data_IF_589359131036
#
_entry.id   IF_589359131036
#
_cell.length_a   1.000
_cell.length_b   1.000
_cell.length_c   1.000
_cell.angle_alpha   90.00
_cell.angle_beta   90.00
_cell.angle_gamma   90.00
#
_symmetry.space_group_name_H-M   'P 1'
#
loop_
_entity.id
_entity.type
_entity.pdbx_description
1 polymer ?
#
# COMPACT_ATOMS: atom_id res chain seq x y z
N UNK A 1 -3.78 -2.82 -1.49
CA UNK A 1 -3.77 -4.42 -1.09
C UNK A 1 -4.66 -3.79 0.33
N UNK A 2 -5.55 -4.72 0.77
CA UNK A 2 -6.74 -5.11 1.69
C UNK A 2 -5.62 -5.55 2.73
N UNK A 3 -4.93 -6.55 2.27
CA UNK A 3 -4.13 -7.33 2.94
C UNK A 3 -2.82 -6.17 3.96
N UNK A 4 -2.47 -5.88 3.11
CA UNK A 4 -1.76 -4.48 3.58
C UNK A 4 -2.11 -3.66 4.93
N UNK A 5 -3.40 -3.24 4.25
CA UNK A 5 -4.20 -2.05 5.46
C UNK A 5 -4.17 -2.98 6.79
N UNK A 6 -4.86 -4.14 6.54
CA UNK A 6 -4.48 -4.92 7.81
C UNK A 6 -3.28 -5.29 8.29
N UNK A 7 -2.05 -5.52 7.39
CA UNK A 7 -0.91 -5.77 8.38
C UNK A 7 0.09 -4.86 9.09
N UNK A 8 -0.14 -3.26 8.30
CA UNK A 8 0.00 -2.41 8.60
C UNK A 8 -0.63 -1.45 9.56
N UNK A 9 -2.29 -1.80 9.98
CA UNK A 9 -3.20 -1.02 11.03
C UNK A 9 -3.02 -1.89 12.12
N UNK A 10 -2.57 -3.06 12.16
CA UNK A 10 -2.23 -3.33 13.26
C UNK A 10 -1.37 -3.40 13.90
N UNK A 11 -0.03 -3.71 12.99
CA UNK A 11 1.48 -2.80 13.34
C UNK A 11 1.33 -1.62 14.31
N UNK A 12 1.05 -0.36 13.37
CA UNK A 12 0.38 0.36 14.04
C UNK A 12 -0.66 0.51 15.02
N UNK A 13 -0.80 -0.36 15.60
CA UNK A 13 -1.84 -0.33 16.93
C UNK A 13 -1.26 -1.00 17.56
N UNK A 14 -0.01 -1.53 17.63
CA UNK A 14 0.98 -2.64 18.50
C UNK A 14 0.56 -4.11 18.65
N UNK A 15 0.09 -4.53 17.21
CA UNK A 15 -0.30 -5.98 17.29
C UNK A 15 0.56 -6.52 15.77
N UNK A 16 0.85 -7.90 15.68
CA UNK A 16 1.09 -9.14 14.87
C UNK A 16 0.01 -9.31 14.04
N UNK A 17 -0.49 -9.04 12.65
CA UNK A 17 -1.33 -9.06 11.75
C UNK A 17 -1.22 -10.89 11.73
N UNK A 18 0.04 -11.41 11.56
CA UNK A 18 0.40 -12.41 11.14
C UNK A 18 1.14 -13.47 12.42
N UNK A 19 0.59 -14.12 12.54
CA UNK A 19 1.30 -14.95 13.76
C UNK A 19 1.11 -16.73 13.65
N UNK A 20 2.02 -17.12 13.85
CA UNK A 20 1.89 -18.92 13.70
C UNK A 20 1.89 -19.25 12.52
N UNK A 21 1.88 -18.87 11.49
CA UNK A 21 1.27 -19.19 10.47
C UNK A 21 -0.09 -19.25 9.97
N UNK A 22 -0.51 -18.08 10.43
CA UNK A 22 -1.71 -17.81 10.43
C UNK A 22 -2.30 -16.53 10.75
N UNK A 23 -3.57 -16.24 10.71
CA UNK A 23 -3.98 -14.34 10.73
C UNK A 23 -4.98 -14.49 12.08
N UNK A 24 -4.24 -13.29 12.66
CA UNK A 24 -4.85 -12.68 13.67
C UNK A 24 -6.34 -11.97 13.46
N UNK A 25 -7.03 -12.25 13.55
CA UNK A 25 -8.50 -12.07 12.67
C UNK A 25 -9.39 -11.72 13.69
N UNK A 26 -9.10 -12.47 14.90
CA UNK A 26 -10.32 -12.56 16.52
C UNK A 26 -9.89 -11.93 17.68
N UNK A 27 -8.58 -10.18 17.39
CA UNK A 27 -8.42 -9.68 17.96
C UNK A 27 -9.45 -8.51 18.16
N UNK A 28 -9.75 -7.70 19.21
CA UNK A 28 -10.21 -6.57 19.46
C UNK A 28 -9.50 -5.49 18.35
N UNK A 29 -8.07 -5.36 18.10
CA UNK A 29 -7.93 -4.74 17.24
C UNK A 29 -7.76 -4.81 15.86
N UNK A 30 -7.60 -6.21 15.14
CA UNK A 30 -8.36 -5.88 14.19
C UNK A 30 -9.36 -5.62 13.58
N UNK A 31 -10.60 -5.74 15.03
CA UNK A 31 -12.08 -4.62 14.32
C UNK A 31 -11.75 -3.87 13.91
N UNK A 32 -11.02 -3.03 14.15
CA UNK A 32 -10.96 -1.55 13.77
C UNK A 32 -10.76 -1.30 12.37
N UNK A 33 -9.65 -2.20 12.44
CA UNK A 33 -9.36 -2.39 10.84
C UNK A 33 -10.06 -2.72 9.83
N UNK A 34 -10.77 -3.95 10.25
CA UNK A 34 -12.02 -4.24 9.73
C UNK A 34 -13.05 -2.95 9.34
N UNK A 35 -13.56 -2.81 10.50
CA UNK A 35 -14.95 -1.42 10.02
C UNK A 35 -14.04 0.10 9.44
N UNK A 36 -12.95 0.62 9.38
CA UNK A 36 -12.43 1.25 8.08
C UNK A 36 -12.32 0.83 6.96
N UNK A 37 -12.12 -0.19 6.24
CA UNK A 37 -12.28 -1.08 5.46
C UNK A 37 -14.06 -1.43 4.88
N UNK A 38 -14.00 -1.85 5.66
CA UNK A 38 -15.77 -2.73 5.37
C UNK A 38 -16.73 -1.78 5.24
N UNK A 39 -16.89 -0.73 6.37
CA UNK A 39 -18.18 -0.20 6.28
C UNK A 39 -17.68 1.39 5.45
N UNK A 40 -16.58 1.69 4.69
CA UNK A 40 -16.63 2.53 3.47
C UNK A 40 -16.64 1.65 2.28
N UNK A 41 -16.35 0.60 2.21
CA UNK A 41 -16.21 -0.51 1.04
C UNK A 41 -17.93 -0.56 0.65
N UNK A 42 -18.75 -1.04 1.78
CA UNK A 42 -20.20 -0.93 1.81
C UNK A 42 -20.90 0.13 1.24
N UNK A 43 -20.31 1.67 1.74
CA UNK A 43 -21.15 2.87 1.94
C UNK A 43 -20.73 3.12 -0.04
N UNK A 44 -19.92 2.41 -0.66
CA UNK A 44 -19.09 3.14 -1.87
C UNK A 44 -18.02 3.79 -2.00
N UNK A 45 -17.16 4.35 -0.75
CA UNK A 45 -16.62 5.21 -0.21
C UNK A 45 -15.28 4.41 -0.57
N UNK A 46 -15.39 3.01 -0.92
CA UNK A 46 -14.24 2.28 -1.11
C UNK A 46 -14.26 1.72 -2.26
N UNK A 47 -13.42 1.55 -2.68
CA UNK A 47 -13.90 0.82 -4.54
C UNK A 47 -13.20 -0.51 -4.23
N UNK A 48 -14.12 -1.89 -4.47
CA UNK A 48 -14.02 -3.02 -4.06
C UNK A 48 -13.58 -3.60 -5.67
N UNK A 49 -12.38 -3.48 -6.08
CA UNK A 49 -11.64 -3.70 -7.38
C UNK A 49 -10.55 -4.89 -7.39
N UNK A 50 -10.37 -5.20 -8.24
CA UNK A 50 -9.58 -6.44 -8.71
C UNK A 50 -8.44 -5.54 -9.94
N UNK A 51 -7.53 -5.33 -9.35
CA UNK A 51 -6.77 -4.56 -10.15
C UNK A 51 -5.89 -3.38 -9.21
N UNK A 52 -5.03 -2.54 -10.61
CA UNK A 52 -4.55 -1.58 -9.74
C UNK A 52 -5.27 0.00 -9.49
N UNK A 53 -4.64 0.38 -8.76
CA UNK A 53 -5.94 1.38 -8.13
C UNK A 53 -5.72 2.83 -9.18
N UNK A 54 -4.66 2.85 -9.82
CA UNK A 54 -4.00 3.41 -11.03
C UNK A 54 -5.21 4.17 -12.46
N UNK A 55 -5.68 2.76 -12.18
CA UNK A 55 -6.52 2.28 -13.74
C UNK A 55 -8.17 3.08 -13.18
N UNK A 56 -8.43 3.00 -11.93
CA UNK A 56 -9.78 3.82 -10.93
C UNK A 56 -8.75 5.18 -11.57
N UNK A 57 -7.76 5.54 -11.04
CA UNK A 57 -7.52 7.06 -11.35
C UNK A 57 -7.66 7.72 -12.73
N UNK A 58 -7.21 6.35 -14.10
CA UNK A 58 -7.66 6.93 -15.43
C UNK A 58 -8.81 7.99 -15.79
N UNK A 59 -9.62 6.97 -15.26
CA UNK A 59 -11.04 7.02 -15.16
C UNK A 59 -12.06 8.00 -14.58
N UNK A 60 -11.22 8.96 -13.04
CA UNK A 60 -12.13 9.46 -12.44
C UNK A 60 -12.77 9.12 -11.20
N UNK A 61 -12.25 7.59 -11.30
CA UNK A 61 -13.85 6.76 -9.86
C UNK A 61 -12.76 6.98 -8.55
N UNK A 62 -11.88 6.89 -8.55
CA UNK A 62 -11.34 7.28 -6.97
C UNK A 62 -10.41 8.57 -7.16
N UNK A 63 -10.44 9.34 -5.78
CA UNK A 63 -9.44 10.59 -5.60
C UNK A 63 -8.76 10.10 -5.02
N UNK A 64 -8.16 9.12 -4.31
CA UNK A 64 -7.07 8.83 -3.08
C UNK A 64 -7.02 7.82 -2.97
N UNK A 65 -5.71 6.92 -3.01
CA UNK A 65 -5.49 5.49 -2.65
C UNK A 65 -3.84 5.01 -2.09
N UNK A 66 -3.72 4.39 -1.30
CA UNK A 66 -2.06 4.06 -0.92
C UNK A 66 -1.76 3.14 -1.71
N UNK A 67 -0.64 3.21 -2.22
CA UNK A 67 0.49 2.48 -2.63
C UNK A 67 2.08 1.94 -2.13
N UNK A 68 2.14 1.68 -3.16
CA UNK A 68 4.01 1.60 -3.14
C UNK A 68 4.87 2.54 -3.90
N UNK A 69 6.05 3.57 -3.33
CA UNK A 69 6.46 4.23 -3.99
C UNK A 69 7.01 3.74 -5.39
N UNK A 70 7.18 2.83 -5.44
CA UNK A 70 7.29 2.13 -6.82
C UNK A 70 6.09 2.11 -7.98
N UNK A 71 5.07 2.53 -7.82
CA UNK A 71 4.00 2.95 -8.22
C UNK A 71 3.53 4.50 -8.84
N UNK A 72 4.25 5.02 -8.14
CA UNK A 72 4.44 6.88 -8.54
C UNK A 72 4.03 7.16 -10.22
N UNK A 73 5.27 6.36 -10.92
CA UNK A 73 4.90 6.44 -12.71
C UNK A 73 3.50 6.21 -12.84
N UNK A 74 3.05 5.32 -12.59
CA UNK A 74 1.67 5.01 -13.12
C UNK A 74 0.30 5.47 -12.91
N UNK A 75 0.90 7.09 -11.89
CA UNK A 75 -0.65 7.71 -12.24
C UNK A 75 -0.66 8.62 -13.25
N UNK A 76 -1.87 8.82 -13.95
CA UNK A 76 -2.17 9.43 -15.25
C UNK A 76 -2.04 11.07 -15.27
N UNK A 77 -1.28 11.21 -15.94
CA UNK A 77 -1.03 12.89 -15.86
C UNK A 77 -2.64 13.56 -16.59
N UNK A 78 -3.74 13.12 -16.86
CA UNK A 78 -4.71 13.38 -17.92
C UNK A 78 -5.91 12.12 -16.96
N UNK A 79 -6.96 12.42 -16.55
CA UNK A 79 -7.83 11.42 -16.53
C UNK A 79 -9.12 11.55 -17.45
N UNK A 80 -9.74 10.66 -17.83
CA UNK A 80 -10.86 10.98 -18.64
C UNK A 80 -12.22 10.24 -18.12
N UNK A 81 -12.76 10.94 -17.79
CA UNK A 81 -14.09 10.80 -17.74
C UNK A 81 -15.34 9.83 -18.46
N UNK A 82 -16.13 9.23 -18.17
CA UNK A 82 -16.89 8.31 -18.82
C UNK A 82 -17.66 9.12 -19.97
N UNK A 83 -18.26 10.54 -20.24
CA UNK A 83 -18.18 11.13 -21.33
C UNK A 83 -17.34 11.75 -22.16
N UNK A 84 -15.89 10.84 -22.00
CA UNK A 84 -15.23 11.39 -22.79
C UNK A 84 -14.50 12.96 -22.69
N UNK A 85 -14.78 13.85 -21.47
CA UNK A 85 -14.03 15.06 -21.10
C UNK A 85 -12.80 14.30 -20.25
N UNK A 86 -11.56 15.56 -20.96
CA UNK A 86 -10.41 15.25 -20.50
C UNK A 86 -10.27 16.33 -19.16
N UNK A 87 -9.16 16.06 -18.15
CA UNK A 87 -8.97 16.96 -16.80
C UNK A 87 -7.30 16.68 -16.80
N UNK A 88 -6.32 17.76 -16.62
CA UNK A 88 -5.33 17.23 -16.21
C UNK A 88 -5.06 17.17 -14.79
N UNK A 89 -4.48 16.11 -14.28
CA UNK A 89 -4.67 15.57 -12.88
C UNK A 89 -3.02 15.92 -12.12
N UNK A 90 -3.25 17.03 -10.85
CA UNK A 90 -2.29 16.75 -10.04
C UNK A 90 -2.34 16.40 -8.51
N UNK A 91 -1.26 15.60 -8.46
CA UNK A 91 -1.48 14.43 -7.14
C UNK A 91 -0.60 15.36 -5.75
N UNK A 92 -0.94 15.23 -4.69
CA UNK A 92 -0.18 15.39 -3.57
C UNK A 92 0.05 13.83 -3.62
N UNK A 93 0.99 13.73 -2.94
CA UNK A 93 1.99 12.60 -2.31
C UNK A 93 2.13 12.83 -0.42
N UNK A 94 1.21 12.18 0.00
CA UNK A 94 1.76 12.12 1.62
C UNK A 94 1.87 10.74 2.46
N UNK A 95 2.35 10.87 3.65
CA UNK A 95 2.87 10.27 4.27
C UNK A 95 1.55 9.04 4.69
N UNK A 96 1.91 7.74 4.77
CA UNK A 96 1.09 7.01 5.10
C UNK A 96 0.05 7.01 6.41
N UNK A 97 -1.10 6.76 5.83
CA UNK A 97 -1.94 7.36 7.05
C UNK A 97 -1.97 6.26 8.67
N UNK A 98 -1.86 6.93 9.99
CA UNK A 98 -1.65 6.35 11.03
C UNK A 98 -3.31 5.97 11.41
N UNK A 99 -3.97 5.15 12.14
CA UNK A 99 -5.07 4.77 12.78
C UNK A 99 -5.23 5.83 14.10
N UNK A 100 -6.05 6.35 14.41
CA UNK A 100 -5.95 6.76 15.97
C UNK A 100 -5.47 6.45 16.86
N UNK A 101 -4.51 7.26 17.99
CA UNK A 101 -3.92 6.22 18.70
C UNK A 101 -2.49 5.51 18.35
N UNK A 102 -2.43 5.20 17.32
CA UNK A 102 -1.56 4.40 16.23
C UNK A 102 0.06 4.72 16.23
N UNK A 103 0.94 3.76 16.12
CA UNK A 103 2.26 4.50 16.30
C UNK A 103 2.36 4.85 14.58
N UNK A 104 3.22 5.88 14.07
CA UNK A 104 3.78 5.54 12.96
C UNK A 104 4.25 5.13 12.37
N UNK A 105 4.10 3.97 11.74
CA UNK A 105 4.77 2.55 11.45
C UNK A 105 4.08 2.34 9.59
N UNK A 106 4.91 2.09 8.93
CA UNK A 106 5.03 1.74 7.45
C UNK A 106 5.30 0.42 6.84
N UNK A 107 5.25 -0.33 5.97
CA UNK A 107 5.50 -1.50 5.20
C UNK A 107 6.81 -1.21 4.88
N UNK A 108 7.87 -2.03 4.97
CA UNK A 108 9.28 -2.01 3.91
C UNK A 108 8.72 -3.15 3.03
N UNK A 109 8.88 -2.93 1.64
CA UNK A 109 9.12 -3.90 0.66
C UNK A 109 9.72 -3.52 -0.54
N UNK A 110 10.87 -4.55 -1.32
CA UNK A 110 11.50 -4.08 -1.97
C UNK A 110 11.91 -5.35 -2.98
N UNK A 111 12.76 -5.05 -3.93
CA UNK A 111 13.06 -6.64 -4.75
C UNK A 111 14.90 -6.26 -4.33
N UNK A 112 14.87 -7.96 -3.91
CA UNK A 112 16.27 -8.12 -3.63
C UNK A 112 17.34 -8.57 -5.24
N UNK A 113 18.16 -8.45 -5.17
CA UNK A 113 19.49 -9.04 -6.16
C UNK A 113 20.31 -10.33 -5.13
N UNK A 114 20.30 -11.20 -5.46
CA UNK A 114 21.16 -12.21 -5.15
C UNK A 114 22.42 -12.93 -5.90
N UNK A 115 23.31 -13.34 -5.93
CA UNK A 115 24.30 -13.37 -6.77
C UNK A 115 24.51 -15.21 -6.99
N UNK A 116 23.96 -15.66 -8.24
CA UNK A 116 23.55 -17.43 -8.42
C UNK A 116 25.30 -17.84 -8.01
N UNK A 117 25.62 -19.03 -7.77
CA UNK A 117 26.52 -19.57 -7.40
C UNK A 117 26.99 -20.17 -8.68
N UNK A 118 28.20 -19.77 -9.19
CA UNK A 118 28.87 -20.41 -10.31
C UNK A 118 30.30 -20.19 -10.30
N UNK A 119 31.20 -19.92 -11.59
CA UNK A 119 32.06 -19.65 -11.75
C UNK A 119 33.10 -18.97 -10.95
N UNK A 120 34.09 -18.59 -10.06
CA UNK A 120 34.65 -17.65 -9.46
C UNK A 120 34.38 -16.40 -10.23
N UNK A 121 35.25 -16.34 -11.29
CA UNK A 121 35.13 -15.11 -12.20
C UNK A 121 33.82 -14.07 -12.54
N UNK A 122 32.33 -15.10 -12.79
CA UNK A 122 31.21 -14.65 -12.96
C UNK A 122 30.44 -14.04 -11.28
N UNK A 123 31.26 -14.54 -10.34
CA UNK A 123 31.20 -14.37 -8.74
C UNK A 123 31.07 -13.28 -8.39
N UNK A 124 32.67 -12.90 -8.37
CA UNK A 124 33.48 -11.77 -8.56
C UNK A 124 33.15 -10.43 -9.27
N UNK A 125 32.41 -10.72 -10.75
CA UNK A 125 32.05 -9.56 -11.47
C UNK A 125 30.58 -9.43 -11.02
N UNK A 126 29.52 -10.25 -10.56
CA UNK A 126 28.68 -9.91 -10.10
C UNK A 126 28.62 -9.32 -8.96
N UNK A 127 29.28 -9.70 -7.69
CA UNK A 127 29.68 -8.89 -6.29
C UNK A 127 30.32 -7.47 -6.79
N UNK A 128 30.90 -7.33 -7.93
CA UNK A 128 31.65 -6.13 -8.47
C UNK A 128 30.55 -4.78 -8.66
N UNK A 129 29.38 -5.69 -9.70
CA UNK A 129 28.32 -5.08 -10.30
C UNK A 129 27.07 -4.33 -9.27
N UNK A 130 27.10 -5.77 -8.01
CA UNK A 130 25.79 -5.08 -7.04
C UNK A 130 26.44 -4.30 -5.82
N UNK A 131 27.93 -4.08 -5.94
CA UNK A 131 28.60 -2.89 -4.96
C UNK A 131 28.27 -1.43 -5.94
N UNK A 132 28.97 -1.78 -6.98
CA UNK A 132 28.74 -0.18 -7.98
C UNK A 132 26.74 0.24 -7.91
N UNK A 133 26.28 -0.72 -8.18
CA UNK A 133 24.53 -0.47 -8.14
C UNK A 133 24.07 0.11 -6.95
N UNK A 134 24.78 -0.45 -5.80
CA UNK A 134 23.97 0.40 -4.51
C UNK A 134 25.17 1.59 -3.80
N UNK A 135 26.04 1.71 -4.42
CA UNK A 135 26.59 2.90 -4.49
C UNK A 135 25.96 4.28 -4.52
N UNK A 136 25.66 5.16 -3.48
CA UNK A 136 25.12 6.17 -3.19
C UNK A 136 24.61 6.43 -4.28
N UNK A 137 25.31 7.65 -5.41
CA UNK A 137 24.91 7.79 -6.44
C UNK A 137 24.73 7.05 -7.73
N UNK A 138 25.42 6.09 -8.09
CA UNK A 138 24.28 5.39 -8.80
C UNK A 138 22.89 4.84 -8.19
N UNK A 139 23.26 4.19 -7.13
CA UNK A 139 21.44 4.02 -6.15
C UNK A 139 20.70 5.11 -6.44
N UNK A 140 21.20 6.67 -6.01
CA UNK A 140 20.11 7.82 -6.70
C UNK A 140 19.46 7.63 -8.46
N UNK A 141 20.36 7.65 -9.02
CA UNK A 141 20.03 7.47 -10.33
C UNK A 141 18.93 6.36 -10.00
N UNK A 142 19.03 5.77 -10.31
CA UNK A 142 17.57 4.21 -10.35
C UNK A 142 16.57 5.00 -9.40
N UNK A 143 16.71 5.55 -8.22
CA UNK A 143 15.29 5.80 -7.15
C UNK A 143 15.04 7.42 -8.17
N UNK A 144 15.61 8.15 -8.43
CA UNK A 144 14.94 8.97 -9.42
C UNK A 144 14.55 8.49 -11.06
N UNK A 145 14.39 7.46 -11.29
CA UNK A 145 13.94 7.42 -12.42
C UNK A 145 13.04 5.72 -12.56
N UNK A 146 12.36 5.33 -11.10
CA UNK A 146 11.54 4.33 -10.76
C UNK A 146 11.00 4.09 -9.69
N UNK A 147 10.97 5.21 -8.86
CA UNK A 147 10.35 5.59 -7.63
C UNK A 147 11.02 4.60 -6.47
N UNK A 148 11.54 3.68 -6.88
CA UNK A 148 12.05 2.82 -5.69
C UNK A 148 13.20 3.35 -4.87
N UNK A 149 13.32 3.45 -3.81
CA UNK A 149 14.39 4.10 -2.34
C UNK A 149 15.38 3.83 -2.38
N UNK A 150 16.50 4.36 -2.01
CA UNK A 150 17.47 4.34 -1.89
C UNK A 150 17.92 3.38 -0.99
N UNK A 151 19.06 2.48 -0.92
CA UNK A 151 19.50 1.16 0.04
C UNK A 151 20.14 1.50 0.84
N UNK A 152 20.83 2.57 0.88
CA UNK A 152 21.85 2.83 2.16
C UNK A 152 21.57 4.62 2.59
N UNK A 153 21.66 4.61 4.16
CA UNK A 153 21.88 5.76 4.70
C UNK A 153 22.13 6.95 3.97
N UNK A 154 23.48 6.65 3.68
CA UNK A 154 24.43 8.06 2.45
C UNK A 154 23.45 8.59 1.38
N UNK A 155 22.95 7.45 1.10
CA UNK A 155 22.11 8.08 -0.54
C UNK A 155 21.18 9.25 0.42
N UNK A 156 20.49 9.21 1.75
CA UNK A 156 19.51 10.01 2.17
C UNK A 156 19.99 11.28 2.66
N UNK A 157 19.23 12.09 2.75
CA UNK A 157 19.48 13.33 3.61
C UNK A 157 20.41 14.43 2.17
N UNK A 158 21.26 15.11 1.93
CA UNK A 158 22.05 16.05 1.32
C UNK A 158 22.08 15.67 -0.27
N UNK A 159 22.44 14.42 0.32
CA UNK A 159 23.10 13.42 -1.66
C UNK A 159 21.24 13.69 -2.25
N UNK A 160 20.56 12.95 -1.80
CA UNK A 160 19.17 12.51 -2.15
C UNK A 160 18.81 13.99 -2.24
N UNK A 161 18.77 15.05 -1.61
CA UNK A 161 18.51 16.66 -1.90
C UNK A 161 18.78 17.44 -2.89
N UNK A 162 20.10 17.13 -3.22
CA UNK A 162 20.88 17.37 -4.36
C UNK A 162 20.49 16.52 -5.84
N UNK A 163 19.99 15.85 -5.60
CA UNK A 163 19.98 14.68 -6.66
C UNK A 163 18.43 14.97 -7.26
N UNK A 164 17.56 15.49 -6.11
CA UNK A 164 16.00 16.04 -6.53
C UNK A 164 15.62 17.14 -7.12
N UNK A 165 16.67 18.35 -7.54
CA UNK A 165 16.97 19.22 -8.10
C UNK A 165 17.00 19.09 -9.63
N UNK A 166 17.87 18.02 -9.87
CA UNK A 166 17.62 17.78 -11.53
C UNK A 166 16.79 16.44 -11.66
N UNK A 167 15.30 16.46 -11.04
CA UNK A 167 14.63 15.44 -11.42
C UNK A 167 13.69 16.14 -12.00
N UNK A 168 13.09 15.92 -13.79
CA UNK A 168 12.00 16.68 -14.07
C UNK A 168 10.98 16.02 -13.74
N UNK A 169 10.27 14.64 -12.97
CA UNK A 169 8.92 14.08 -13.08
C UNK A 169 8.87 14.68 -12.04
N UNK A 170 7.51 15.70 -11.78
CA UNK A 170 7.28 16.14 -10.72
C UNK A 170 6.58 15.32 -9.22
N UNK A 171 6.33 13.80 -9.58
CA UNK A 171 5.52 13.24 -9.11
C UNK A 171 6.61 12.80 -7.97
N UNK A 172 7.99 11.78 -8.65
CA UNK A 172 8.88 11.50 -8.06
C UNK A 172 9.70 12.34 -7.43
N UNK A 173 9.68 13.85 -7.42
CA UNK A 173 10.50 14.79 -6.84
C UNK A 173 9.22 15.12 -5.40
N UNK A 174 7.73 14.89 -5.64
CA UNK A 174 6.72 14.86 -4.37
C UNK A 174 7.47 13.53 -3.37
N UNK A 175 7.44 12.79 -4.58
CA UNK A 175 7.14 11.26 -3.56
C UNK A 175 8.48 11.34 -2.58
N UNK A 176 9.85 11.79 -3.13
CA UNK A 176 11.12 11.82 -1.67
C UNK A 176 11.08 12.73 -1.10
N UNK A 177 10.44 13.77 -1.31
CA UNK A 177 10.11 14.77 -0.37
C UNK A 177 9.40 14.03 0.97
N UNK A 178 8.50 13.43 0.58
CA UNK A 178 7.58 12.66 1.58
C UNK A 178 7.86 11.36 2.48
N UNK A 179 8.78 10.71 1.62
CA UNK A 179 9.64 10.03 2.29
C UNK A 179 11.15 10.16 2.75
N UNK A 180 11.76 11.56 2.50
CA UNK A 180 12.35 12.03 3.43
C UNK A 180 11.90 12.43 5.25
N UNK A 181 10.45 12.81 5.14
CA UNK A 181 9.43 13.29 6.07
C UNK A 181 9.57 11.74 6.97
N UNK A 182 8.96 10.95 6.24
CA UNK A 182 8.37 9.59 6.51
C UNK A 182 9.81 8.64 7.41
N UNK A 183 11.26 8.88 6.63
CA UNK A 183 12.29 8.71 7.31
C UNK A 183 12.71 9.10 8.88
N UNK A 184 12.31 10.46 9.39
CA UNK A 184 12.17 10.47 10.29
C UNK A 184 11.03 10.25 11.36
N UNK A 185 10.20 10.18 10.99
CA UNK A 185 8.74 10.29 12.09
C UNK A 185 8.45 8.64 11.76
N UNK A 186 8.79 8.01 11.35
CA UNK A 186 8.16 6.25 10.79
C UNK A 186 8.82 5.16 11.19
N UNK A 187 8.26 4.41 11.90
CA UNK A 187 9.48 3.04 11.81
C UNK A 187 9.00 2.20 10.54
N UNK A 188 9.74 1.52 9.80
CA UNK A 188 9.49 0.92 9.06
C UNK A 188 9.40 -0.98 9.20
N UNK A 189 8.69 -1.43 9.12
CA UNK A 189 9.03 -3.08 8.99
C UNK A 189 8.48 -4.06 7.85
N UNK A 190 9.76 -4.92 7.95
CA UNK A 190 9.39 -6.34 6.96
C UNK A 190 8.35 -7.17 6.96
N UNK A 191 7.73 -7.70 6.64
CA UNK A 191 6.53 -8.82 6.83
C UNK A 191 7.16 -9.88 7.33
N UNK A 192 6.40 -10.93 8.11
CA UNK A 192 7.03 -11.91 8.61
C UNK A 192 6.70 -12.93 7.43
N UNK A 193 8.18 -13.67 7.14
CA UNK A 193 8.44 -14.27 6.08
C UNK A 193 7.70 -15.86 6.72
N UNK A 194 6.54 -16.14 6.23
CA UNK A 194 5.89 -17.69 6.21
C UNK A 194 6.00 -18.27 5.17
N UNK A 195 5.98 -19.84 4.96
CA UNK A 195 6.01 -20.57 4.39
C UNK A 195 4.85 -20.43 3.38
N UNK A 196 3.58 -20.15 4.26
CA UNK A 196 2.16 -19.66 3.51
C UNK A 196 1.50 -18.25 3.15
N UNK A 197 2.75 -17.25 3.44
CA UNK A 197 2.70 -15.95 2.99
C UNK A 197 1.50 -15.42 1.85
N UNK A 198 2.23 -16.08 1.02
CA UNK A 198 0.39 -16.12 -0.37
C UNK A 198 -0.35 -16.34 -0.13
N UNK A 199 -0.16 -17.89 0.42
CA UNK A 199 -1.84 -18.17 0.22
C UNK A 199 -2.80 -17.45 1.70
N UNK A 200 -2.17 -16.96 3.10
CA UNK A 200 -2.58 -16.13 3.54
C UNK A 200 -3.45 -14.77 3.27
N UNK A 201 -2.50 -14.02 2.28
CA UNK A 201 -2.69 -12.76 1.86
C UNK A 201 -4.17 -12.91 1.24
N UNK A 202 -3.77 -13.85 -0.46
CA UNK A 202 -4.84 -14.21 -1.29
C UNK A 202 -6.20 -14.65 -0.82
N UNK A 203 -6.03 -15.91 -0.16
CA UNK A 203 -7.00 -16.06 1.24
C UNK A 203 -7.82 -14.70 1.61
N UNK A 204 -7.28 -14.29 2.31
CA UNK A 204 -8.09 -13.24 2.92
C UNK A 204 -8.45 -12.27 1.93
N UNK A 205 -7.35 -11.81 1.03
CA UNK A 205 -8.39 -10.99 0.13
C UNK A 205 -9.60 -10.68 -0.19
N UNK A 206 -9.66 -12.11 -0.93
CA UNK A 206 -10.57 -12.97 -1.37
C UNK A 206 -12.07 -13.28 -1.00
N UNK A 207 -11.76 -13.58 0.87
CA UNK A 207 -13.07 -13.76 1.54
C UNK A 207 -13.48 -12.26 2.24
N UNK A 208 -12.41 -11.59 2.13
CA UNK A 208 -12.72 -9.77 2.65
C UNK A 208 -13.76 -9.15 1.74
N UNK A 209 -12.83 -9.34 0.19
CA UNK A 209 -13.82 -8.87 -1.06
C UNK A 209 -14.99 -9.00 -1.36
N UNK A 210 -15.21 -10.82 -1.23
CA UNK A 210 -16.43 -11.25 -1.12
C UNK A 210 -17.76 -10.93 -0.31
N UNK A 211 -17.15 -10.91 1.15
CA UNK A 211 -17.72 -10.28 2.36
C UNK A 211 -18.72 -8.76 1.90
N UNK A 212 -17.65 -7.84 1.52
CA UNK A 212 -17.78 -6.99 1.18
C UNK A 212 -18.94 -6.67 0.24
N UNK A 213 -18.58 -7.51 -1.27
CA UNK A 213 -19.61 -7.63 -2.15
C UNK A 213 -20.63 -8.14 -2.13
N UNK A 214 -20.99 -8.88 -0.94
CA UNK A 214 -22.30 -9.43 -0.50
C UNK A 214 -23.08 -8.36 0.35
N UNK A 215 -22.36 -7.16 1.50
CA UNK A 215 -23.11 -6.71 2.34
C UNK A 215 -23.46 -5.56 1.48
N UNK A 216 -22.47 -5.51 0.49
CA UNK A 216 -22.90 -4.02 -0.52
C UNK A 216 -24.04 -3.98 -1.17
N UNK A 217 -24.51 -5.34 -1.63
CA UNK A 217 -25.40 -5.88 -2.29
C UNK A 217 -27.11 -5.92 -1.24
N UNK A 218 -26.68 -6.08 0.35
CA UNK A 218 -27.60 -6.24 0.45
C UNK A 218 -28.24 -4.62 1.07
N UNK A 219 -26.97 -3.90 1.21
CA UNK A 219 -26.81 -2.16 1.73
C UNK A 219 -27.61 -1.75 0.57
N UNK A 220 -27.37 -1.81 -0.55
CA UNK A 220 -27.78 -0.83 -1.40
C UNK A 220 -29.27 -1.12 -1.99
N UNK A 221 -29.53 -2.13 -1.59
CA UNK A 221 -31.33 -3.03 -1.68
C UNK A 221 -32.58 -2.22 -0.63
N UNK A 222 -31.54 -1.45 -0.12
CA UNK A 222 -32.42 -1.33 1.56
C UNK A 222 -33.50 -0.35 0.73
N UNK A 223 -34.62 0.07 1.02
CA UNK A 223 -35.45 0.94 0.84
C UNK A 223 -34.71 2.64 1.57
N UNK A 224 -35.23 3.76 0.78
CA UNK A 224 -35.48 4.90 1.48
C UNK A 224 -35.55 5.34 2.66
N UNK A 225 -36.49 4.88 3.27
CA UNK A 225 -36.87 4.71 4.69
C UNK A 225 -36.36 3.93 5.46
N UNK A 226 -34.84 2.99 5.07
CA UNK A 226 -34.22 2.40 6.00
C UNK A 226 -33.67 3.62 7.11
N UNK A 227 -33.03 3.02 8.05
CA UNK A 227 -32.17 3.49 8.49
C UNK A 227 -31.11 3.01 8.31
N UNK A 228 -30.36 3.40 7.42
CA UNK A 228 -29.18 3.05 6.58
C UNK A 228 -27.87 2.82 7.40
N UNK A 229 -27.68 3.79 8.64
CA UNK A 229 -26.79 3.55 9.77
C UNK A 229 -26.68 2.21 10.38
N UNK A 230 -27.81 1.82 11.27
CA UNK A 230 -28.14 0.40 11.86
C UNK A 230 -27.74 -0.46 10.96
N UNK A 231 -28.89 -0.47 9.86
CA UNK A 231 -28.19 -1.51 9.00
C UNK A 231 -26.37 -1.73 8.27
N UNK A 232 -25.81 -1.03 8.40
CA UNK A 232 -24.69 -0.65 8.12
C UNK A 232 -23.54 -1.55 9.11
N UNK A 233 -24.38 -1.20 10.10
CA UNK A 233 -23.22 -1.60 11.58
C UNK A 233 -23.63 -3.14 11.97
N UNK A 234 -25.26 -3.47 11.71
CA UNK A 234 -25.68 -4.92 11.63
C UNK A 234 -24.73 -5.81 10.57
N UNK A 235 -24.64 -5.70 9.21
CA UNK A 235 -24.31 -6.18 8.29
C UNK A 235 -22.82 -6.36 8.11
N UNK A 236 -21.96 -5.15 8.62
CA UNK A 236 -20.63 -5.36 9.67
C UNK A 236 -20.38 -6.58 10.55
N UNK A 237 -21.06 -6.23 11.68
CA UNK A 237 -21.03 -7.43 12.58
C UNK A 237 -21.40 -8.61 12.32
N UNK A 238 -22.74 -9.06 11.83
CA UNK A 238 -22.54 -10.12 10.85
C UNK A 238 -21.75 -10.58 10.28
N UNK A 239 -21.18 -10.11 9.10
CA UNK A 239 -20.36 -9.87 8.26
C UNK A 239 -18.63 -10.75 8.73
N UNK A 240 -18.57 -9.74 9.72
CA UNK A 240 -17.40 -9.84 10.63
C UNK A 240 -17.19 -11.46 11.46
N UNK A 241 -18.87 -11.52 12.03
CA UNK A 241 -18.60 -13.28 12.94
C UNK A 241 -18.86 -14.47 12.14
N UNK A 242 -19.30 -14.04 10.86
CA UNK A 242 -18.93 -15.08 9.99
C UNK A 242 -17.38 -15.16 9.32
N UNK A 243 -16.71 -14.17 8.93
CA UNK A 243 -15.51 -13.63 8.64
C UNK A 243 -14.01 -14.50 9.27
N UNK A 244 -14.21 -14.43 10.79
CA UNK A 244 -13.21 -14.78 11.67
C UNK A 244 -13.98 -16.28 11.99
N UNK A 245 -14.64 -17.00 11.56
CA UNK A 245 -15.00 -18.58 11.70
C UNK A 245 -14.21 -19.60 11.01
#
# INVERSE_FOLDING_TARGET
SVFNLALIGMAQLGEDFVQNNGLNITDRVYKKIWDAYFLSAVKGSTAIFDGYSTDLFKTGDVVCSTGSTAGVLFYPSTVTYADNTKENAEYAILPYPVFEGGRKVALQRGSGMCVIKSDEQKEIAAAVFLKWFTAPEQNLHFTASSGYLPVTEKAFGDSMSKQMEGISEENIKKLLGTIMVMQEDYDFFIPPLTDNYDELQKGYEAGLKKAAKAAKAEFDALDEAADKSAALETLSRSMYEDFIK
#
